data_IF_584444697924
#
_entry.id   IF_584444697924
#
_cell.length_a   1.000
_cell.length_b   1.000
_cell.length_c   1.000
_cell.angle_alpha   90.00
_cell.angle_beta   90.00
_cell.angle_gamma   90.00
#
_symmetry.space_group_name_H-M   'P 1'
#
loop_
_entity.id
_entity.type
_entity.pdbx_description
1 polymer ?
#
# COMPACT_ATOMS: atom_id res chain seq x y z
N UNK A 1 -13.83 2.23 14.40
CA UNK A 1 -13.26 3.54 13.77
C UNK A 1 -12.45 3.23 12.84
N UNK A 2 -12.06 3.92 11.75
CA UNK A 2 -11.21 3.28 10.84
C UNK A 2 -9.34 3.69 11.64
N UNK A 3 -8.98 2.61 11.23
CA UNK A 3 -7.62 2.46 11.73
C UNK A 3 -6.43 2.34 10.19
N UNK A 4 -5.78 3.81 10.31
CA UNK A 4 -4.56 3.66 9.03
C UNK A 4 -3.27 3.31 9.49
N UNK A 5 -2.71 1.97 8.79
CA UNK A 5 -1.10 1.68 9.02
C UNK A 5 -0.78 1.80 7.85
N UNK A 6 0.22 2.58 7.69
CA UNK A 6 1.33 2.48 6.46
C UNK A 6 2.60 1.39 6.35
N UNK A 7 2.69 1.08 5.54
CA UNK A 7 3.54 0.20 5.67
C UNK A 7 4.82 0.30 4.66
N UNK A 8 6.38 0.86 4.42
CA UNK A 8 7.03 2.08 3.80
C UNK A 8 7.85 0.89 3.29
N UNK A 9 7.69 0.86 1.96
CA UNK A 9 8.65 0.03 0.96
C UNK A 9 10.09 0.40 1.03
N UNK A 10 10.28 1.14 1.34
CA UNK A 10 11.97 2.59 0.92
C UNK A 10 12.39 2.59 2.09
N UNK A 11 13.51 2.52 2.21
CA UNK A 11 14.53 3.14 3.15
C UNK A 11 14.51 4.69 3.59
N UNK A 12 14.68 4.74 4.97
CA UNK A 12 14.19 6.26 5.13
C UNK A 12 15.31 7.00 4.74
N UNK A 13 15.32 7.56 3.59
CA UNK A 13 16.09 8.67 3.03
C UNK A 13 16.71 10.07 3.62
N UNK A 14 16.14 10.04 5.32
CA UNK A 14 16.77 11.35 5.99
C UNK A 14 16.01 12.55 5.31
N UNK A 15 14.72 12.66 4.33
CA UNK A 15 14.43 13.64 3.55
C UNK A 15 13.42 14.59 4.88
N UNK A 16 12.62 15.59 4.27
CA UNK A 16 11.39 16.38 5.40
C UNK A 16 10.52 15.74 4.83
N UNK A 17 10.17 15.13 3.73
CA UNK A 17 9.35 14.37 2.77
C UNK A 17 8.62 13.40 3.97
N UNK A 18 9.47 12.65 4.33
CA UNK A 18 9.84 11.44 4.83
C UNK A 18 8.82 11.23 6.25
N UNK A 19 9.62 12.65 6.85
CA UNK A 19 9.21 12.90 8.36
C UNK A 19 7.98 13.29 8.60
N UNK A 20 7.73 14.52 7.37
CA UNK A 20 6.34 14.86 7.14
C UNK A 20 5.16 13.63 7.56
N UNK A 21 5.50 12.52 6.25
CA UNK A 21 4.36 11.66 6.33
C UNK A 21 4.05 11.10 7.70
N UNK A 22 5.39 10.42 8.23
CA UNK A 22 5.57 9.38 9.35
C UNK A 22 4.87 10.25 10.32
N UNK A 23 5.15 11.68 10.80
CA UNK A 23 4.59 12.14 11.59
C UNK A 23 2.84 12.62 11.48
N UNK A 24 2.58 12.98 10.22
CA UNK A 24 1.24 13.00 9.75
C UNK A 24 0.08 11.46 10.26
N UNK A 25 0.84 10.60 9.85
CA UNK A 25 0.29 9.66 9.98
C UNK A 25 -0.28 9.26 11.71
N UNK A 26 0.97 9.11 12.60
CA UNK A 26 1.10 8.68 14.00
C UNK A 26 0.17 10.16 15.10
N UNK A 27 0.30 11.12 14.21
CA UNK A 27 -0.65 12.94 14.90
C UNK A 27 -2.03 12.15 14.25
N UNK A 28 -2.46 11.65 13.44
CA UNK A 28 -3.87 11.20 13.25
C UNK A 28 -4.30 9.80 13.56
N UNK A 29 -2.92 9.08 15.13
CA UNK A 29 -3.52 7.80 15.70
C UNK A 29 -3.29 6.95 14.63
N UNK A 30 -2.68 7.20 13.39
CA UNK A 30 -2.00 5.41 12.48
C UNK A 30 -0.69 5.04 12.69
N UNK A 31 -0.17 4.25 12.46
CA UNK A 31 0.66 3.47 12.26
C UNK A 31 1.74 3.35 11.04
N UNK A 32 2.79 3.81 11.41
CA UNK A 32 4.13 3.72 10.29
C UNK A 32 4.70 2.84 10.61
N UNK A 33 4.83 1.95 9.64
CA UNK A 33 5.88 0.66 9.62
C UNK A 33 6.86 1.05 8.35
N UNK A 34 8.67 0.75 8.86
CA UNK A 34 9.30 0.91 7.83
C UNK A 34 9.61 -0.51 7.55
N UNK A 35 9.51 -1.23 6.66
CA UNK A 35 9.40 -2.25 6.12
C UNK A 35 10.09 -2.92 4.94
N UNK A 36 11.08 -1.47 4.79
CA UNK A 36 12.17 -1.85 3.20
C UNK A 36 13.29 -2.91 3.73
N UNK A 37 13.31 -3.12 4.64
CA UNK A 37 14.49 -4.12 5.04
C UNK A 37 14.09 -5.83 5.31
N UNK A 38 12.46 -5.49 4.99
CA UNK A 38 12.13 -7.35 5.26
C UNK A 38 11.99 -7.33 3.61
N UNK A 39 12.15 -8.90 3.58
CA UNK A 39 11.97 -9.98 2.46
C UNK A 39 10.16 -9.62 1.84
N UNK A 40 9.30 -9.89 0.92
CA UNK A 40 8.23 -9.78 0.72
C UNK A 40 7.57 -10.58 1.39
N UNK A 41 7.58 -12.32 1.80
CA UNK A 41 7.05 -13.05 2.98
C UNK A 41 6.69 -12.27 4.05
N UNK A 42 7.48 -12.00 4.28
CA UNK A 42 7.49 -11.17 5.92
C UNK A 42 7.02 -10.15 5.94
N UNK A 43 6.79 -9.25 4.70
CA UNK A 43 6.05 -8.19 4.89
C UNK A 43 4.37 -8.87 4.98
N UNK A 44 4.31 -9.68 3.87
CA UNK A 44 2.61 -10.20 3.76
C UNK A 44 2.11 -11.03 4.93
N UNK A 45 3.52 -11.51 5.82
CA UNK A 45 2.82 -12.07 7.00
C UNK A 45 2.76 -10.80 8.50
N UNK A 46 3.49 -9.61 8.15
CA UNK A 46 3.30 -8.53 9.46
C UNK A 46 1.80 -8.39 8.37
N UNK A 47 1.32 -7.99 7.18
CA UNK A 47 0.46 -7.62 7.00
C UNK A 47 -1.11 -8.50 7.55
N UNK A 48 -1.23 -9.00 7.10
CA UNK A 48 -1.85 -10.51 7.80
C UNK A 48 -1.97 -10.63 9.95
N UNK A 49 -0.94 -10.51 10.04
CA UNK A 49 -0.59 -10.20 11.46
C UNK A 49 -1.66 -9.25 11.95
N UNK A 50 -0.94 -8.00 11.26
CA UNK A 50 -2.14 -6.94 11.76
C UNK A 50 -3.44 -6.83 11.67
N UNK A 51 -3.82 -8.04 10.90
CA UNK A 51 -5.48 -7.90 10.64
C UNK A 51 -5.47 -6.59 9.86
N UNK A 52 -5.31 -6.66 8.70
CA UNK A 52 -5.85 -5.68 7.83
C UNK A 52 -6.68 -5.98 7.15
N UNK A 53 -8.09 -5.28 7.16
CA UNK A 53 -8.85 -5.56 6.07
C UNK A 53 -9.02 -5.01 4.96
N UNK A 54 -8.28 -3.95 4.53
CA UNK A 54 -8.46 -3.31 3.08
C UNK A 54 -7.28 -2.59 3.44
N UNK A 55 -6.11 -3.46 2.03
CA UNK A 55 -4.60 -3.76 1.89
C UNK A 55 -4.77 -2.55 0.70
N UNK A 56 -4.33 -1.30 0.77
CA UNK A 56 -4.04 -0.41 -0.65
C UNK A 56 -2.83 -0.12 -1.32
N UNK A 57 -2.66 -0.84 -2.32
CA UNK A 57 -0.97 -0.89 -3.80
C UNK A 57 -0.86 0.95 -3.49
N UNK A 58 0.06 1.26 -3.96
CA UNK A 58 0.63 2.91 -4.02
C UNK A 58 1.61 2.90 -4.76
N UNK A 59 2.56 1.54 -4.86
CA UNK A 59 3.78 1.99 -6.02
C UNK A 59 3.24 0.80 -7.32
N UNK A 60 2.34 0.32 -7.37
CA UNK A 60 1.40 -0.12 -8.77
C UNK A 60 2.67 -0.68 -9.88
N UNK A 61 2.61 -0.78 -10.62
CA UNK A 61 4.20 -0.70 -11.84
C UNK A 61 5.30 -0.17 -11.92
N UNK A 62 5.53 0.88 -10.65
CA UNK A 62 6.99 1.66 -10.95
C UNK A 62 7.95 0.83 -10.60
N UNK A 63 9.07 1.35 -11.21
CA UNK A 63 10.68 0.79 -10.84
C UNK A 63 10.43 -0.15 -9.61
N UNK A 64 10.60 -0.87 -9.27
CA UNK A 64 11.16 -1.47 -7.74
C UNK A 64 9.36 -1.32 -7.02
N UNK A 65 8.55 -1.83 -7.76
CA UNK A 65 7.35 -2.10 -6.80
C UNK A 65 7.60 -3.32 -6.34
N UNK A 66 7.09 -3.64 -5.79
CA UNK A 66 7.01 -4.95 -4.57
C UNK A 66 5.54 -5.89 -4.87
N UNK A 67 4.59 -5.48 -6.53
CA UNK A 67 3.70 -5.77 -6.43
C UNK A 67 3.28 -7.85 -5.95
N UNK A 68 4.45 -8.38 -6.22
CA UNK A 68 4.24 -9.54 -5.47
C UNK A 68 3.72 -9.65 -4.33
N UNK A 69 3.96 -8.82 -3.16
CA UNK A 69 3.44 -8.40 -1.86
C UNK A 69 1.63 -8.42 -2.07
N UNK A 70 1.31 -8.32 -2.81
CA UNK A 70 -0.58 -8.10 -3.26
C UNK A 70 -0.77 -9.68 -3.87
N UNK A 71 0.13 -10.83 -4.23
CA UNK A 71 -0.19 -11.89 -4.98
C UNK A 71 -0.49 -12.74 -3.91
N UNK A 72 -0.11 -12.12 -2.56
CA UNK A 72 -0.09 -13.29 -1.21
C UNK A 72 -0.99 -13.20 -0.74
N UNK A 73 -2.60 -12.32 -1.14
CA UNK A 73 -3.65 -11.96 -0.80
C UNK A 73 -3.77 -11.81 1.26
N UNK A 74 -2.52 -10.52 1.59
CA UNK A 74 -2.37 -10.87 3.16
C UNK A 74 -3.71 -9.98 3.88
N UNK A 75 -4.59 -9.66 2.83
CA UNK A 75 -5.59 -9.08 3.53
C UNK A 75 -6.78 -9.36 2.54
N UNK A 76 -8.06 -9.32 3.39
CA UNK A 76 -9.16 -9.86 2.39
C UNK A 76 -9.42 -8.84 1.26
N UNK A 77 -9.27 -7.30 1.73
CA UNK A 77 -9.55 -7.13 0.36
C UNK A 77 -8.13 -6.07 -0.07
N UNK A 78 -7.98 -5.90 -1.36
CA UNK A 78 -7.17 -5.37 -2.18
C UNK A 78 -7.51 -4.53 -2.91
N UNK A 79 -6.73 -3.49 -3.06
CA UNK A 79 -7.04 -2.45 -4.49
C UNK A 79 -5.88 -1.79 -4.76
N UNK A 80 -6.00 -1.33 -5.66
CA UNK A 80 -4.72 -0.42 -6.51
C UNK A 80 -4.84 0.91 -6.38
N UNK A 81 -4.77 1.31 -5.75
CA UNK A 81 -4.56 3.33 -6.33
C UNK A 81 -4.07 3.92 -7.27
N UNK A 82 -4.47 4.46 -8.43
CA UNK A 82 -4.17 4.25 -9.73
C UNK A 82 -3.36 5.54 -9.50
N UNK A 83 -2.09 5.43 -9.45
CA UNK A 83 -1.26 6.24 -10.01
C UNK A 83 -0.66 6.50 -11.40
N UNK A 84 -1.39 4.98 -11.80
CA UNK A 84 -1.15 4.75 -13.78
C UNK A 84 -2.56 5.09 -14.25
N UNK A 85 -2.79 5.57 -15.48
CA UNK A 85 -3.80 5.51 -15.83
C UNK A 85 -3.97 4.15 -17.25
N UNK A 86 -4.75 3.20 -16.14
CA UNK A 86 -4.74 1.95 -16.74
C UNK A 86 -5.15 0.77 -15.56
N UNK A 87 -5.33 -0.18 -16.04
CA UNK A 87 -5.21 -1.91 -14.73
C UNK A 87 -4.11 -2.08 -15.00
N UNK A 88 -3.99 -2.80 -13.47
CA UNK A 88 -2.50 -3.69 -13.19
C UNK A 88 -2.71 -4.98 -14.33
N UNK A 89 -4.22 -4.95 -14.20
CA UNK A 89 -4.20 -6.19 -15.53
C UNK A 89 -3.94 -7.62 -14.80
N UNK A 90 -3.92 -7.74 -13.35
CA UNK A 90 -3.82 -8.75 -12.17
C UNK A 90 -5.22 -8.98 -11.81
N UNK A 91 -5.36 -10.78 -11.85
CA UNK A 91 -6.39 -11.36 -11.02
C UNK A 91 -6.42 -11.27 -9.76
N UNK A 92 -5.18 -10.82 -9.11
CA UNK A 92 -5.18 -10.82 -7.38
C UNK A 92 -5.57 -8.81 -7.28
N UNK A 93 -5.85 -8.30 -8.39
CA UNK A 93 -6.05 -6.96 -7.51
C UNK A 93 -7.50 -6.41 -8.23
N UNK A 94 -8.68 -7.00 -7.75
CA UNK A 94 -9.95 -6.69 -7.93
C UNK A 94 -10.72 -5.48 -8.27
N UNK A 95 -10.27 -4.62 -7.50
CA UNK A 95 -10.31 -3.33 -6.98
C UNK A 95 -9.71 -1.78 -7.86
N UNK A 96 -10.46 -1.30 -8.23
CA UNK A 96 -9.56 -0.01 -8.85
C UNK A 96 -10.33 0.96 -8.10
N UNK A 97 -9.82 2.41 -7.56
CA UNK A 97 -9.77 3.41 -6.81
C UNK A 97 -10.32 5.02 -8.15
N UNK A 98 -11.03 5.05 -8.67
CA UNK A 98 -11.23 5.50 -9.71
C UNK A 98 -12.52 6.49 -9.85
N UNK A 99 -12.58 7.73 -10.29
CA UNK A 99 -13.66 8.47 -10.65
C UNK A 99 -14.46 8.64 -12.13
N UNK A 100 -15.65 8.93 -12.30
CA UNK A 100 -16.43 8.89 -12.81
C UNK A 100 -15.95 9.72 -14.37
N UNK A 101 -15.46 10.88 -14.52
CA UNK A 101 -14.63 11.56 -15.31
C UNK A 101 -13.59 11.03 -15.96
N UNK A 102 -12.27 9.88 -15.15
CA UNK A 102 -11.61 9.19 -15.85
C UNK A 102 -11.98 8.54 -16.34
N UNK A 103 -13.14 7.71 -15.67
CA UNK A 103 -13.21 6.40 -16.09
C UNK A 103 -15.01 6.08 -16.10
N UNK A 104 -15.48 6.47 -17.52
CA UNK A 104 -16.87 6.49 -17.72
C UNK A 104 -17.10 5.53 -17.40
N UNK A 105 -18.48 5.10 -17.98
CA UNK A 105 -19.27 3.72 -17.84
C UNK A 105 -18.95 2.65 -19.38
#
# INVERSE_FOLDING_TARGET
GLQVTVYCLRPNDGSQLRREIEGRVVRSGGTFRDVSHLPTESIAMTINKDLIHVLIDMDAHFRNSRLELMAHRAAPVQVEYPFFVGTAGADFIPYAFNDAITTPP
#
